data_IF_039300215906
#
_entry.id   IF_039300215906
#
_cell.length_a   1.000
_cell.length_b   1.000
_cell.length_c   1.000
_cell.angle_alpha   90.00
_cell.angle_beta   90.00
_cell.angle_gamma   90.00
#
_symmetry.space_group_name_H-M   'P 1'
#
loop_
_entity.id
_entity.type
_entity.pdbx_description
1 polymer ?
#
# COMPACT_ATOMS: atom_id res chain seq x y z
N UNK A 1 2.06 3.60 16.78
CA UNK A 1 2.92 4.75 16.49
C UNK A 1 1.86 5.99 17.22
N UNK A 2 2.35 6.82 18.18
CA UNK A 2 2.01 7.92 18.95
C UNK A 2 0.88 6.89 19.69
N UNK A 3 -0.55 7.15 19.51
CA UNK A 3 -1.65 6.88 20.18
C UNK A 3 -1.93 5.09 19.20
N UNK A 4 -1.68 4.64 18.97
CA UNK A 4 -2.43 3.65 18.40
C UNK A 4 -1.43 2.30 17.42
N UNK A 5 -1.49 1.05 17.29
CA UNK A 5 -0.93 0.00 16.51
C UNK A 5 -0.89 0.69 15.21
N UNK A 6 0.27 0.26 15.07
CA UNK A 6 1.04 1.02 13.36
C UNK A 6 -0.21 0.12 12.45
N UNK A 7 -0.60 -0.90 12.33
CA UNK A 7 -0.89 -1.81 11.28
C UNK A 7 -2.54 -0.92 11.27
N UNK A 8 -3.10 -0.12 12.15
CA UNK A 8 -4.20 0.66 11.97
C UNK A 8 -4.19 1.23 10.72
N UNK A 9 -3.01 2.33 10.59
CA UNK A 9 -2.62 3.03 10.06
C UNK A 9 -2.74 2.23 8.40
N UNK A 10 -2.35 1.52 8.01
CA UNK A 10 -2.51 0.30 6.93
C UNK A 10 -4.00 0.32 6.46
N UNK A 11 -4.66 -0.20 7.76
CA UNK A 11 -6.27 -0.96 7.83
C UNK A 11 -6.56 -0.11 7.31
N UNK A 12 -6.65 1.35 8.02
CA UNK A 12 -7.76 2.47 8.10
C UNK A 12 -7.82 2.91 6.33
N UNK A 13 -6.54 3.12 5.58
CA UNK A 13 -6.66 3.02 4.15
C UNK A 13 -7.62 2.32 3.64
N UNK A 14 -7.19 1.09 3.47
CA UNK A 14 -8.36 -0.03 2.79
C UNK A 14 -9.13 0.14 3.36
N UNK A 15 -9.98 0.71 4.42
CA UNK A 15 -11.25 0.40 4.78
C UNK A 15 -11.88 2.17 3.85
N UNK A 16 -11.02 3.52 3.99
CA UNK A 16 -11.11 4.24 3.24
C UNK A 16 -11.56 4.00 1.84
N UNK A 17 -10.65 2.86 1.06
CA UNK A 17 -10.63 2.70 -0.23
C UNK A 17 -12.04 1.32 -0.80
N UNK A 18 -12.78 1.50 0.37
CA UNK A 18 -14.03 0.37 0.47
C UNK A 18 -14.03 -0.96 0.89
N UNK A 19 -12.46 -1.51 0.57
CA UNK A 19 -12.18 -2.44 0.91
C UNK A 19 -12.71 -3.76 2.44
N UNK A 20 -13.53 -4.26 2.93
CA UNK A 20 -14.05 -5.06 3.59
C UNK A 20 -13.44 -6.20 4.05
N UNK A 21 -13.10 -6.80 3.06
CA UNK A 21 -11.94 -8.53 3.52
C UNK A 21 -10.54 -7.78 3.12
N UNK A 22 -10.23 -7.74 4.11
CA UNK A 22 -8.62 -8.13 4.30
C UNK A 22 -7.84 -9.39 5.05
N UNK A 23 -6.66 -9.45 4.42
CA UNK A 23 -5.93 -10.21 4.58
C UNK A 23 -4.67 -9.99 5.24
N UNK A 24 -4.43 -10.33 6.14
CA UNK A 24 -3.21 -9.97 6.92
C UNK A 24 -2.01 -10.81 7.31
N UNK A 25 -0.63 -10.89 6.44
CA UNK A 25 0.68 -11.29 6.03
C UNK A 25 1.45 -11.25 6.72
N UNK A 26 2.14 -12.12 7.17
CA UNK A 26 3.19 -11.67 8.29
C UNK A 26 3.90 -13.02 8.81
N UNK A 27 4.97 -12.49 9.05
CA UNK A 27 5.54 -14.09 9.58
C UNK A 27 4.91 -14.79 10.70
N UNK A 28 5.88 -16.50 10.58
CA UNK A 28 4.96 -17.03 11.93
C UNK A 28 5.24 -16.75 13.02
N UNK A 29 6.18 -16.11 13.27
CA UNK A 29 6.17 -15.49 15.09
C UNK A 29 5.24 -14.19 15.09
N UNK A 30 4.85 -13.20 14.26
CA UNK A 30 4.56 -12.25 14.35
C UNK A 30 2.59 -12.32 14.14
N UNK A 31 2.34 -13.24 13.53
CA UNK A 31 1.25 -13.44 12.70
C UNK A 31 -0.23 -13.37 14.07
N UNK A 32 0.45 -14.56 15.24
CA UNK A 32 -0.26 -14.62 16.56
C UNK A 32 -0.76 -13.16 17.04
N UNK A 33 0.38 -12.40 17.10
CA UNK A 33 0.27 -10.97 17.46
C UNK A 33 -1.10 -10.18 16.77
N UNK A 34 -0.66 -10.06 15.77
CA UNK A 34 -2.01 -9.48 14.73
C UNK A 34 -3.32 -10.02 15.09
N UNK A 35 -3.61 -11.50 15.38
CA UNK A 35 -4.65 -12.16 15.33
C UNK A 35 -5.17 -11.83 16.73
N UNK A 36 -4.43 -12.20 17.80
CA UNK A 36 -4.97 -11.08 18.98
C UNK A 36 -5.70 -9.65 18.82
N UNK A 37 -4.68 -9.35 18.29
CA UNK A 37 -4.79 -7.51 18.17
C UNK A 37 -6.57 -7.19 17.34
N UNK A 38 -6.52 -7.64 16.27
CA UNK A 38 -7.16 -7.53 15.35
C UNK A 38 -8.54 -8.45 15.27
N UNK A 39 -8.37 -9.60 16.09
CA UNK A 39 -9.84 -10.51 15.99
C UNK A 39 -9.90 -10.67 14.66
N UNK A 40 -11.48 -10.77 14.27
CA UNK A 40 -12.12 -11.19 13.32
C UNK A 40 -12.11 -9.96 12.27
N UNK A 41 -12.27 -8.79 13.06
CA UNK A 41 -12.45 -7.82 12.35
C UNK A 41 -14.21 -7.06 12.28
N UNK A 42 -15.02 -7.60 13.05
CA UNK A 42 -16.28 -7.68 13.08
C UNK A 42 -16.26 -6.59 14.10
N UNK A 43 -15.72 -5.78 14.64
CA UNK A 43 -15.29 -4.90 15.90
C UNK A 43 -15.40 -3.46 15.15
N UNK A 44 -14.90 -3.12 13.68
CA UNK A 44 -15.06 -2.72 12.37
C UNK A 44 -15.73 -2.33 11.36
N UNK A 45 -16.70 -3.84 11.75
CA UNK A 45 -17.23 -4.12 10.18
C UNK A 45 -16.85 -4.24 9.32
N UNK A 46 -15.50 -4.79 9.06
CA UNK A 46 -14.40 -5.71 8.27
C UNK A 46 -14.30 -6.97 8.80
N UNK A 47 -13.32 -7.74 7.81
CA UNK A 47 -13.36 -9.18 7.66
C UNK A 47 -11.86 -9.63 8.05
N UNK A 48 -11.31 -9.72 9.15
CA UNK A 48 -9.80 -10.03 8.71
C UNK A 48 -9.52 -11.83 8.35
N UNK A 49 -8.83 -11.95 7.41
CA UNK A 49 -7.99 -12.92 7.32
C UNK A 49 -6.75 -13.03 7.61
N UNK A 50 -5.67 -14.02 7.96
CA UNK A 50 -4.40 -14.22 8.34
C UNK A 50 -3.78 -15.06 7.47
N UNK A 51 -2.71 -15.33 6.63
CA UNK A 51 -1.59 -16.07 6.18
C UNK A 51 -0.39 -15.51 6.70
N UNK A 52 0.40 -17.13 6.52
CA UNK A 52 1.99 -16.82 7.31
C UNK A 52 2.64 -17.02 6.21
N UNK A 53 3.85 -15.90 6.06
CA UNK A 53 4.53 -16.17 5.04
C UNK A 53 6.33 -15.99 5.65
N UNK A 54 6.61 -17.78 5.19
CA UNK A 54 8.17 -17.90 6.48
C UNK A 54 9.17 -17.42 5.91
N UNK A 55 9.20 -16.99 4.96
CA UNK A 55 10.46 -16.25 4.32
C UNK A 55 10.39 -15.09 3.49
N UNK A 56 10.97 -13.89 3.70
CA UNK A 56 10.96 -12.52 2.91
C UNK A 56 11.08 -12.36 1.48
N UNK A 57 10.23 -13.72 0.63
CA UNK A 57 10.47 -13.67 -0.95
C UNK A 57 9.85 -12.64 -1.57
N UNK A 58 9.87 -11.53 -0.97
CA UNK A 58 9.40 -10.58 -1.65
C UNK A 58 8.00 -10.05 -2.07
N UNK A 59 7.53 -9.17 -1.80
CA UNK A 59 6.02 -8.16 -1.85
C UNK A 59 5.35 -8.95 -3.01
N UNK A 60 5.56 -8.81 -3.77
CA UNK A 60 4.70 -9.86 -4.92
C UNK A 60 4.42 -11.11 -4.63
N UNK A 61 4.98 -11.72 -3.73
CA UNK A 61 4.53 -12.90 -3.03
C UNK A 61 3.24 -12.99 -2.57
N UNK A 62 2.46 -11.75 -2.09
CA UNK A 62 1.26 -11.31 -1.48
C UNK A 62 0.62 -12.20 -2.21
N UNK A 63 0.50 -11.85 -3.05
CA UNK A 63 -0.59 -12.16 -4.56
C UNK A 63 -0.32 -13.92 -4.86
N UNK A 64 1.20 -14.23 -4.18
CA UNK A 64 1.11 -16.30 -4.85
C UNK A 64 -0.01 -16.67 -3.50
N UNK A 65 0.68 -15.92 -2.23
CA UNK A 65 0.11 -16.55 -0.59
C UNK A 65 -1.12 -16.44 -1.09
N UNK A 66 -1.74 -15.41 -1.34
CA UNK A 66 -3.27 -14.48 -1.22
C UNK A 66 -4.80 -15.19 -2.36
N UNK A 67 -3.94 -16.15 -2.95
CA UNK A 67 -4.41 -16.22 -4.55
C UNK A 67 -5.95 -17.26 -3.89
N UNK A 68 -6.31 -17.83 -2.91
CA UNK A 68 -6.94 -18.49 -3.08
C UNK A 68 -7.93 -17.23 -1.77
N UNK A 69 -7.70 -16.63 -1.58
CA UNK A 69 -8.26 -15.57 -0.72
C UNK A 69 -8.68 -14.36 -1.37
N UNK A 70 -8.17 -14.01 -2.84
CA UNK A 70 -8.03 -12.77 -3.63
C UNK A 70 -9.41 -13.42 -4.83
N UNK A 71 -9.02 -14.82 -5.09
CA UNK A 71 -10.20 -15.85 -5.89
C UNK A 71 -10.54 -14.63 -7.34
N UNK A 72 -11.42 -14.28 -7.88
CA UNK A 72 -11.60 -13.69 -9.10
C UNK A 72 -12.07 -12.05 -8.44
N UNK A 73 -11.68 -11.66 -7.18
CA UNK A 73 -11.43 -10.17 -7.26
C UNK A 73 -10.40 -9.58 -7.49
N UNK A 74 -10.33 -7.80 -7.76
CA UNK A 74 -9.26 -7.12 -7.67
C UNK A 74 -9.05 -7.00 -6.45
N UNK A 75 -8.01 -6.48 -6.54
CA UNK A 75 -7.01 -6.48 -5.25
C UNK A 75 -6.19 -5.12 -4.90
N UNK A 76 -6.31 -5.17 -3.45
CA UNK A 76 -5.55 -3.90 -3.44
C UNK A 76 -4.24 -4.62 -2.10
N UNK A 77 -2.96 -3.60 -2.37
CA UNK A 77 -1.96 -4.28 -1.69
C UNK A 77 -1.42 -3.21 -0.59
N UNK A 78 -1.01 -2.73 0.64
CA UNK A 78 -0.69 -2.12 1.40
C UNK A 78 0.37 -2.52 2.71
N UNK A 79 1.43 -1.72 2.29
CA UNK A 79 2.20 -2.20 3.56
C UNK A 79 2.24 -1.90 4.75
N UNK A 80 2.38 -2.57 5.50
CA UNK A 80 2.63 -2.43 7.25
C UNK A 80 3.20 -1.63 7.91
N UNK A 81 4.57 -0.85 7.20
CA UNK A 81 4.54 0.04 7.81
C UNK A 81 4.80 1.40 7.52
N UNK A 82 3.03 1.62 6.45
CA UNK A 82 3.28 3.10 5.43
C UNK A 82 2.42 3.75 6.20
N UNK A 83 2.40 5.27 6.49
CA UNK A 83 1.07 6.16 6.58
C UNK A 83 1.01 6.78 5.94
N UNK A 84 -0.07 6.70 5.55
CA UNK A 84 -1.21 7.97 4.48
C UNK A 84 -1.82 9.23 4.86
N UNK A 85 -1.67 10.58 4.82
CA UNK A 85 -2.60 11.15 5.06
C UNK A 85 -2.32 12.49 4.36
N UNK A 86 -3.83 13.07 4.26
CA UNK A 86 -3.56 14.11 3.36
C UNK A 86 -5.00 14.60 2.44
N UNK A 87 -5.51 15.47 2.11
CA UNK A 87 -6.66 15.94 1.40
C UNK A 87 -6.98 15.41 0.30
N UNK A 88 -8.25 14.44 0.12
CA UNK A 88 -9.07 14.07 -0.99
C UNK A 88 -8.47 12.67 -1.53
N UNK A 89 -7.51 12.17 -0.53
CA UNK A 89 -7.14 11.18 -0.31
C UNK A 89 -8.08 10.16 -0.66
N UNK A 90 -9.59 9.89 -0.41
CA UNK A 90 -10.32 9.19 -0.24
C UNK A 90 -11.30 9.39 -1.65
N UNK A 91 -10.82 10.30 -2.31
CA UNK A 91 -11.24 10.45 -4.07
C UNK A 91 -9.86 9.58 -4.89
N UNK A 92 -9.09 9.80 -4.59
CA UNK A 92 -7.90 9.17 -5.52
C UNK A 92 -8.06 7.58 -4.93
N UNK A 93 -8.41 6.84 -4.12
CA UNK A 93 -8.10 5.46 -3.46
C UNK A 93 -9.44 5.26 -4.10
N UNK A 94 -10.64 6.17 -4.16
CA UNK A 94 -11.95 5.43 -5.18
C UNK A 94 -11.19 5.53 -6.86
N UNK A 95 -10.77 5.98 -7.17
CA UNK A 95 -10.53 6.34 -8.54
C UNK A 95 -9.32 5.57 -8.58
N UNK A 96 -8.41 4.90 -7.99
CA UNK A 96 -7.66 3.47 -8.35
C UNK A 96 -8.53 2.38 -8.07
N UNK A 97 -9.58 2.14 -7.52
CA UNK A 97 -10.17 1.16 -6.68
C UNK A 97 -10.82 0.85 -8.56
N UNK A 98 -11.57 2.30 -9.24
CA UNK A 98 -12.91 2.10 -10.08
C UNK A 98 -11.66 1.71 -11.64
N UNK A 99 -10.11 2.04 -11.33
CA UNK A 99 -9.58 1.63 -12.83
C UNK A 99 -9.23 0.10 -13.03
N UNK A 100 -9.24 -0.35 -11.56
CA UNK A 100 -8.56 -1.83 -11.35
C UNK A 100 -9.88 -2.35 -12.05
N UNK A 101 -10.95 -2.29 -11.50
CA UNK A 101 -12.34 -2.87 -11.64
C UNK A 101 -12.94 -2.39 -12.91
N UNK A 102 -12.55 -1.39 -13.79
CA UNK A 102 -13.37 -1.18 -15.21
C UNK A 102 -12.49 -1.04 -16.08
N UNK A 103 -11.35 -0.91 -15.98
CA UNK A 103 -10.19 -0.51 -17.01
C UNK A 103 -9.61 -1.92 -17.07
N UNK A 104 -9.26 -2.70 -16.07
CA UNK A 104 -8.25 -3.46 -16.04
C UNK A 104 -6.71 -3.19 -15.71
N UNK A 105 -6.40 -2.26 -15.27
CA UNK A 105 -5.19 -1.57 -14.84
C UNK A 105 -4.81 -1.53 -13.60
N UNK A 106 -3.97 -1.53 -13.40
CA UNK A 106 -2.63 -1.07 -11.79
C UNK A 106 -2.47 0.26 -12.03
N UNK A 107 -3.00 0.56 -10.41
CA UNK A 107 -2.90 2.00 -10.10
C UNK A 107 -1.36 1.72 -8.77
N UNK A 108 -0.57 2.72 -9.11
CA UNK A 108 0.73 3.18 -7.98
C UNK A 108 0.36 4.49 -7.74
N UNK A 109 1.03 4.85 -6.06
CA UNK A 109 1.20 6.25 -5.95
C UNK A 109 2.56 6.40 -6.31
N UNK A 110 2.89 8.10 -6.76
CA UNK A 110 4.29 8.44 -6.43
C UNK A 110 3.99 9.83 -5.90
N UNK A 111 5.37 9.26 -4.62
CA UNK A 111 5.14 10.63 -3.99
C UNK A 111 6.79 11.34 -4.19
N UNK A 112 6.88 12.41 -3.96
CA UNK A 112 7.93 13.50 -4.79
C UNK A 112 8.90 13.84 -2.81
N UNK A 113 10.41 12.76 -3.33
CA UNK A 113 11.12 12.72 -1.82
C UNK A 113 12.47 13.03 -2.15
N UNK A 114 13.46 13.23 -1.23
CA UNK A 114 14.71 13.78 -1.55
C UNK A 114 16.17 12.61 -1.73
N UNK A 115 15.21 11.17 -1.29
CA UNK A 115 16.62 10.26 -1.37
C UNK A 115 15.21 8.93 -2.21
N UNK A 116 15.20 9.55 -3.62
CA UNK A 116 14.40 8.27 -4.31
C UNK A 116 15.47 7.13 -4.54
N UNK A 117 16.42 6.94 -4.31
CA UNK A 117 17.83 5.84 -4.76
C UNK A 117 16.84 4.54 -3.76
N UNK A 118 16.44 4.78 -2.65
CA UNK A 118 16.21 3.89 -1.62
C UNK A 118 14.86 2.84 -1.89
N UNK A 119 14.01 3.49 -2.98
CA UNK A 119 12.50 3.03 -2.57
C UNK A 119 13.10 2.73 -4.78
N UNK A 120 11.73 2.47 -4.86
CA UNK A 120 11.29 2.19 -6.91
C UNK A 120 10.56 2.76 -6.98
N UNK A 121 11.58 3.68 -8.28
CA UNK A 121 11.47 5.16 -9.26
C UNK A 121 10.50 5.35 -10.08
N UNK A 122 9.91 5.90 -10.67
CA UNK A 122 9.02 6.16 -11.69
C UNK A 122 9.66 7.66 -12.70
N UNK A 123 9.98 7.65 -13.64
CA UNK A 123 9.76 8.06 -14.61
C UNK A 123 8.91 9.07 -15.62
N UNK A 124 9.09 10.04 -15.75
CA UNK A 124 7.73 10.44 -16.49
C UNK A 124 7.83 11.34 -17.67
N UNK A 125 7.28 10.89 -18.51
CA UNK A 125 7.34 11.95 -19.94
C UNK A 125 6.62 13.61 -19.29
N UNK A 126 7.43 14.19 -20.74
CA UNK A 126 6.34 15.75 -20.47
C UNK A 126 5.29 16.22 -20.31
N UNK A 127 4.19 14.87 -20.74
CA UNK A 127 2.53 14.92 -20.54
C UNK A 127 2.49 14.23 -18.85
N UNK A 128 3.38 14.03 -18.38
CA UNK A 128 3.35 13.26 -17.21
C UNK A 128 2.60 11.89 -17.02
N UNK A 129 3.16 11.45 -18.20
CA UNK A 129 2.89 9.57 -18.31
C UNK A 129 4.09 8.89 -17.69
N UNK A 130 3.86 7.77 -16.91
CA UNK A 130 5.04 6.91 -16.52
C UNK A 130 5.94 5.95 -17.81
N UNK A 131 7.00 6.58 -18.04
CA UNK A 131 7.61 5.77 -18.85
C UNK A 131 8.55 4.78 -18.59
N UNK A 132 9.29 4.35 -17.59
CA UNK A 132 10.32 3.25 -16.97
C UNK A 132 9.33 3.41 -15.49
N UNK A 133 10.20 2.02 -14.80
CA UNK A 133 9.95 2.25 -13.18
C UNK A 133 11.16 1.39 -12.80
N UNK A 134 11.56 1.67 -11.96
CA UNK A 134 12.98 0.72 -11.93
C UNK A 134 13.00 1.30 -10.28
N UNK A 135 13.90 -0.42 -9.52
CA UNK A 135 14.05 -0.82 -7.76
C UNK A 135 15.41 -0.12 -7.85
N UNK A 136 15.05 1.10 -6.33
CA UNK A 136 16.48 1.34 -5.81
C UNK A 136 17.81 1.72 -6.89
N UNK A 137 17.10 2.36 -7.81
CA UNK A 137 18.20 2.69 -8.77
C UNK A 137 19.65 3.52 -8.37
N UNK A 138 20.82 2.98 -8.55
CA UNK A 138 21.97 3.73 -7.94
C UNK A 138 21.94 5.27 -8.57
N UNK A 139 21.24 5.41 -9.78
CA UNK A 139 20.95 6.98 -10.92
C UNK A 139 19.72 7.38 -10.42
N UNK A 140 18.89 7.35 -9.67
CA UNK A 140 17.24 7.74 -10.04
C UNK A 140 17.35 9.19 -11.48
N UNK A 141 16.49 8.64 -12.14
CA UNK A 141 15.90 9.03 -13.41
C UNK A 141 14.71 10.48 -12.99
N UNK A 142 14.53 10.17 -11.72
CA UNK A 142 13.12 11.34 -10.97
C UNK A 142 13.18 10.93 -9.60
N UNK A 143 12.61 12.05 -9.03
CA UNK A 143 12.21 11.97 -7.33
C UNK A 143 11.20 11.81 -6.92
N UNK A 144 10.32 10.90 -7.77
CA UNK A 144 8.85 10.53 -7.79
C UNK A 144 9.47 9.15 -6.76
N UNK A 145 9.38 8.59 -5.79
CA UNK A 145 9.00 7.02 -4.98
C UNK A 145 7.97 6.80 -5.41
N UNK A 146 7.75 4.91 -5.58
CA UNK A 146 6.63 4.48 -5.50
C UNK A 146 6.37 3.81 -3.97
N UNK A 147 5.32 4.94 -3.43
CA UNK A 147 4.71 4.16 -1.83
C UNK A 147 3.90 2.67 -2.03
N UNK A 148 3.90 2.38 -0.81
CA UNK A 148 3.72 1.10 -0.12
C UNK A 148 2.16 1.28 -0.68
N UNK A 149 1.58 1.26 -1.42
CA UNK A 149 0.21 1.45 -1.95
C UNK A 149 -0.02 1.21 -3.29
N UNK A 150 -0.84 -0.53 -3.71
CA UNK A 150 -0.94 -0.14 -4.94
C UNK A 150 -2.47 -0.80 -4.95
N UNK A 151 -3.23 -0.89 -6.03
CA UNK A 151 -4.00 -1.62 -6.76
C UNK A 151 -4.20 -2.07 -7.89
N UNK A 152 -4.75 -3.52 -8.20
CA UNK A 152 -4.67 -4.52 -9.64
C UNK A 152 -5.79 -4.94 -9.64
N UNK A 153 -6.18 -5.27 -11.23
CA UNK A 153 -6.76 -6.12 -11.23
C UNK A 153 -6.56 -7.57 -10.89
N UNK A 154 -7.49 -8.34 -11.05
CA UNK A 154 -7.47 -9.93 -10.72
C UNK A 154 -6.39 -10.66 -11.56
N UNK A 155 -5.57 -10.14 -12.92
CA UNK A 155 -4.33 -10.73 -13.74
C UNK A 155 -3.45 -11.01 -12.47
N UNK A 156 -3.34 -9.79 -11.98
CA UNK A 156 -2.00 -9.67 -10.85
C UNK A 156 -1.32 -10.79 -10.60
N UNK A 157 -2.20 -12.06 -9.70
CA UNK A 157 -2.02 -13.47 -9.68
C UNK A 157 -1.09 -14.17 -10.54
N UNK A 158 -1.35 -14.06 -11.66
CA UNK A 158 -0.80 -14.70 -13.04
C UNK A 158 0.06 -14.27 -13.01
N UNK A 159 0.54 -12.75 -13.46
CA UNK A 159 1.70 -11.75 -13.76
C UNK A 159 2.62 -12.10 -12.26
N UNK A 160 2.55 -12.45 -11.06
CA UNK A 160 3.21 -12.69 -9.71
C UNK A 160 3.87 -14.13 -9.82
N UNK A 161 2.71 -15.06 -10.04
CA UNK A 161 3.46 -16.33 -10.61
C UNK A 161 4.50 -16.57 -11.94
N UNK A 162 4.71 -15.18 -12.88
CA UNK A 162 5.61 -15.46 -13.46
C UNK A 162 6.82 -14.59 -13.34
N UNK A 163 6.58 -14.00 -12.33
CA UNK A 163 7.90 -13.58 -11.82
C UNK A 163 9.48 -14.00 -11.79
N UNK A 164 10.55 -14.15 -11.93
CA UNK A 164 11.75 -14.78 -11.53
C UNK A 164 12.28 -13.76 -10.05
N UNK A 165 12.87 -14.68 -9.10
CA UNK A 165 13.68 -13.73 -8.56
C UNK A 165 14.92 -12.86 -8.80
N UNK A 166 14.74 -11.55 -8.14
CA UNK A 166 15.73 -10.49 -8.35
C UNK A 166 17.06 -11.10 -7.88
N UNK A 167 18.10 -10.25 -8.68
CA UNK A 167 19.67 -10.61 -7.87
C UNK A 167 19.34 -10.48 -6.29
N UNK A 168 18.32 -10.11 -5.78
CA UNK A 168 18.39 -10.23 -3.77
C UNK A 168 17.35 -11.69 -3.32
N UNK A 169 17.27 -12.19 -4.55
CA UNK A 169 16.50 -13.28 -4.00
C UNK A 169 15.12 -13.42 -4.07
N UNK A 170 14.21 -12.46 -4.05
CA UNK A 170 12.99 -11.59 -3.97
C UNK A 170 12.34 -11.47 -5.31
N UNK A 171 10.80 -11.44 -5.20
CA UNK A 171 10.05 -11.38 -6.14
C UNK A 171 9.34 -10.35 -5.74
N UNK A 172 10.06 -9.16 -6.05
CA UNK A 172 10.01 -7.64 -6.48
C UNK A 172 8.88 -6.75 -6.89
N UNK A 173 8.02 -5.88 -6.26
CA UNK A 173 7.08 -5.49 -6.64
C UNK A 173 7.04 -4.78 -7.87
N UNK A 174 7.75 -4.03 -8.09
CA UNK A 174 8.73 -3.56 -9.49
C UNK A 174 8.45 -3.87 -10.47
N UNK A 175 9.01 -5.05 -10.22
CA UNK A 175 9.11 -5.94 -11.71
C UNK A 175 7.81 -6.19 -12.10
N UNK A 176 6.47 -6.47 -11.45
CA UNK A 176 5.01 -6.67 -11.67
C UNK A 176 4.76 -5.43 -12.26
N UNK A 177 5.22 -4.23 -11.75
CA UNK A 177 4.62 -2.83 -11.67
C UNK A 177 5.12 -2.50 -13.25
N UNK A 178 6.45 -3.43 -13.76
CA UNK A 178 6.92 -3.33 -15.17
C UNK A 178 6.00 -4.10 -16.22
N UNK A 179 5.65 -5.23 -15.70
CA UNK A 179 4.52 -5.57 -16.47
C UNK A 179 3.17 -5.23 -16.83
N UNK A 180 2.96 -4.08 -16.05
CA UNK A 180 1.51 -3.52 -16.31
C UNK A 180 2.30 -2.33 -16.75
N UNK A 181 2.80 -1.79 -16.75
CA UNK A 181 3.82 -0.33 -17.46
C UNK A 181 4.05 -0.69 -19.18
N UNK A 182 4.48 -2.20 -19.44
CA UNK A 182 4.75 -2.22 -20.72
C UNK A 182 3.64 -2.85 -21.28
N UNK A 183 2.73 -3.46 -20.63
CA UNK A 183 1.28 -3.44 -21.19
C UNK A 183 0.37 -2.12 -21.48
N UNK A 184 1.07 -1.11 -20.94
CA UNK A 184 0.64 0.20 -21.18
C UNK A 184 -1.09 0.26 -19.88
N UNK A 185 -0.78 -0.67 -18.89
CA UNK A 185 -1.28 -0.74 -17.84
C UNK A 185 -1.68 0.18 -16.94
N UNK A 186 -0.38 0.92 -16.80
CA UNK A 186 -0.01 1.28 -15.43
C UNK A 186 -0.25 2.41 -15.27
N UNK A 187 -0.90 2.93 -14.33
CA UNK A 187 -1.16 4.01 -13.73
C UNK A 187 -0.47 4.95 -12.63
N UNK A 188 -0.17 5.72 -12.82
CA UNK A 188 0.58 6.39 -11.56
C UNK A 188 -0.27 7.74 -11.03
N UNK A 189 -0.77 7.76 -9.80
CA UNK A 189 -1.25 8.87 -8.98
C UNK A 189 -0.23 9.41 -8.36
N UNK A 190 0.16 10.82 -8.99
CA UNK A 190 0.43 12.00 -8.17
C UNK A 190 0.20 12.30 -6.70
N UNK A 191 0.98 12.06 -5.52
CA UNK A 191 0.65 12.64 -3.94
C UNK A 191 0.99 14.10 -4.28
N UNK A 192 0.09 15.05 -4.09
CA UNK A 192 0.21 16.39 -4.12
C UNK A 192 0.98 17.23 -2.99
N UNK A 193 1.57 18.23 -3.12
CA UNK A 193 2.00 19.22 -1.63
C UNK A 193 0.42 19.38 -0.55
N UNK A 194 1.04 19.40 0.96
CA UNK A 194 -0.01 19.19 1.86
C UNK A 194 -0.21 17.82 1.93
N UNK A 195 -0.12 16.77 1.10
CA UNK A 195 0.11 15.25 1.29
C UNK A 195 1.56 14.41 2.27
N UNK A 196 1.05 13.75 3.07
CA UNK A 196 1.96 12.93 4.04
C UNK A 196 2.07 11.51 3.58
N UNK A 197 3.16 10.89 2.78
CA UNK A 197 3.49 9.36 3.13
C UNK A 197 4.88 9.27 4.02
N UNK A 198 4.49 8.51 5.05
CA UNK A 198 5.78 8.19 6.04
C UNK A 198 6.16 6.61 5.76
N UNK A 199 7.56 6.40 5.61
CA UNK A 199 7.17 4.77 5.39
C UNK A 199 8.76 4.80 6.98
N UNK A 200 7.87 3.89 8.17
CA UNK A 200 8.28 3.56 9.37
C UNK A 200 9.49 2.90 9.88
N UNK A 201 10.18 2.05 8.41
CA UNK A 201 11.21 1.41 8.22
C UNK A 201 12.25 1.23 8.80
N UNK A 202 12.78 2.91 9.52
CA UNK A 202 13.78 3.02 10.44
C UNK A 202 13.46 3.46 11.95
N UNK A 203 13.98 3.58 13.06
CA UNK A 203 13.75 3.87 14.00
C UNK A 203 14.16 5.52 14.61
N UNK A 204 14.04 6.04 13.26
CA UNK A 204 14.49 8.09 13.19
C UNK A 204 12.93 8.21 12.10
N UNK A 205 12.40 7.40 11.33
CA UNK A 205 11.65 7.72 10.60
C UNK A 205 10.33 7.33 11.07
N UNK A 206 10.15 6.22 12.05
CA UNK A 206 9.25 6.02 13.37
C UNK A 206 8.71 6.83 14.25
N UNK A 207 9.73 7.33 14.50
CA UNK A 207 9.72 8.79 15.55
C UNK A 207 9.21 10.07 14.80
N UNK A 208 9.92 10.06 13.90
CA UNK A 208 9.20 11.05 12.93
C UNK A 208 7.51 10.81 12.48
N UNK A 209 7.11 9.94 12.42
CA UNK A 209 5.93 9.55 11.73
C UNK A 209 5.12 10.26 13.31
N UNK A 210 5.19 9.39 14.38
CA UNK A 210 5.14 9.56 15.90
C UNK A 210 4.50 11.22 15.88
N UNK A 211 5.56 12.08 15.69
CA UNK A 211 5.20 13.36 16.17
C UNK A 211 4.59 13.98 14.94
N UNK A 212 4.53 13.29 13.95
CA UNK A 212 3.66 13.71 13.18
C UNK A 212 1.83 13.95 13.44
N UNK A 213 2.00 12.67 13.47
CA UNK A 213 0.73 12.47 13.99
C UNK A 213 -0.10 12.65 15.29
N UNK A 214 0.66 13.24 16.21
CA UNK A 214 0.82 13.95 17.22
C UNK A 214 0.28 15.26 16.83
N UNK A 215 1.00 16.23 16.09
CA UNK A 215 0.96 17.65 15.85
C UNK A 215 -0.47 17.68 14.89
N UNK A 216 -0.47 17.03 14.06
CA UNK A 216 -2.02 16.72 13.44
C UNK A 216 -3.04 16.61 14.04
N UNK A 217 -3.21 15.59 15.24
CA UNK A 217 -4.06 15.09 16.18
C UNK A 217 -4.69 16.35 17.19
N UNK A 218 -3.79 16.76 17.75
CA UNK A 218 -3.39 17.64 18.70
C UNK A 218 -4.13 19.52 18.39
N UNK A 219 -3.29 19.82 16.60
CA UNK A 219 -4.24 20.83 16.36
C UNK A 219 -5.38 20.93 15.57
N UNK A 220 -6.10 19.67 15.23
CA UNK A 220 -7.37 19.88 14.70
C UNK A 220 -8.07 18.72 15.46
N UNK A 221 -8.01 18.69 16.66
CA UNK A 221 -9.06 17.29 17.26
C UNK A 221 -9.58 16.73 16.62
N UNK A 222 -8.79 16.07 16.15
CA UNK A 222 -9.46 14.83 14.89
C UNK A 222 -8.74 13.43 15.37
N UNK A 223 -8.65 12.30 15.10
CA UNK A 223 -7.72 11.36 14.87
C UNK A 223 -7.45 10.92 13.40
N UNK A 224 -6.28 10.10 13.46
CA UNK A 224 -5.36 9.69 11.80
C UNK A 224 -5.75 8.28 12.36
N UNK A 225 -6.74 7.39 11.22
CA UNK A 225 -6.62 5.98 11.34
C UNK A 225 -7.25 5.70 12.35
N UNK A 226 -7.94 6.15 13.28
CA UNK A 226 -9.01 5.91 14.04
C UNK A 226 -10.18 4.88 12.98
N UNK A 227 -9.77 3.50 13.11
CA UNK A 227 -10.88 2.24 12.57
C UNK A 227 -12.19 2.60 12.77
N UNK A 228 -12.73 2.85 13.65
CA UNK A 228 -13.88 3.22 14.16
C UNK A 228 -14.63 4.48 13.98
N UNK A 229 -13.92 5.43 13.85
CA UNK A 229 -14.10 6.48 12.65
C UNK A 229 -14.72 6.25 11.48
N UNK A 230 -13.31 5.59 11.00
CA UNK A 230 -13.97 5.30 9.21
C UNK A 230 -15.04 4.32 9.71
N UNK A 231 -14.95 3.53 10.12
CA UNK A 231 -15.96 2.33 9.83
C UNK A 231 -17.50 2.91 9.87
N UNK A 232 -17.78 4.20 11.03
CA UNK A 232 -19.08 5.23 10.91
C UNK A 232 -19.12 5.75 9.82
N UNK A 233 -18.29 6.70 9.33
CA UNK A 233 -18.40 7.41 8.46
C UNK A 233 -18.38 6.54 6.72
N UNK A 234 -17.91 5.37 6.92
CA UNK A 234 -17.88 4.37 5.67
C UNK A 234 -19.35 4.11 5.55
N UNK A 235 -20.29 3.86 6.87
CA UNK A 235 -21.04 3.27 6.93
C UNK A 235 -21.36 1.69 7.54
N UNK A 236 -20.00 1.09 7.82
CA UNK A 236 -19.69 -0.57 8.27
C UNK A 236 -20.46 -0.38 9.25
N UNK A 237 -20.67 0.33 10.63
CA UNK A 237 -21.24 0.44 11.62
C UNK A 237 -22.71 1.44 11.73
#
# INVERSE_FOLDING_TARGET
VYDKPMVYYPISVLMLAGVREILIISTPHDLPNFKTLLGDGSQFGVKFSYKEQPSPDGLAQAFVLGEEFIDNDDVALILGDNIFYGAGFSAQLKKAVKSAKEKQEATVFGYLVKDPERFGVVEFDENGKAISIEEKPTEPKSNYAVTGLYFYDNSVIEKAKSLKPSKRGELEITDLNRIYLEEGKLNVEKFGRGFAWLDTGTHNSLLKAGQYVQTIEENQGIKIACLEEVAIRMGYL
#
